data_IF_337589359096
#
_entry.id   IF_337589359096
#
_cell.length_a   1.000
_cell.length_b   1.000
_cell.length_c   1.000
_cell.angle_alpha   90.00
_cell.angle_beta   90.00
_cell.angle_gamma   90.00
#
_symmetry.space_group_name_H-M   'P 1'
#
loop_
_entity.id
_entity.type
_entity.pdbx_description
1 polymer ?
#
# COMPACT_ATOMS: atom_id res chain seq x y z
N UNK A 1 -14.53 3.02 14.15
CA UNK A 1 -13.18 3.74 13.64
C UNK A 1 -13.26 3.65 12.45
N UNK A 2 -13.31 4.71 11.21
CA UNK A 2 -13.37 4.73 10.28
C UNK A 2 -11.42 4.59 9.85
N UNK A 3 -11.13 3.16 9.30
CA UNK A 3 -9.72 2.58 8.98
C UNK A 3 -9.21 3.54 8.20
N UNK A 4 -10.24 4.31 7.35
CA UNK A 4 -9.89 4.22 6.13
C UNK A 4 -9.44 5.65 5.97
N UNK A 5 -9.27 7.00 6.82
CA UNK A 5 -9.36 8.26 6.61
C UNK A 5 -7.93 8.93 6.24
N UNK A 6 -6.93 7.80 6.60
CA UNK A 6 -5.81 7.95 5.47
C UNK A 6 -4.90 7.20 4.49
N UNK A 7 -6.40 6.70 3.98
CA UNK A 7 -5.90 5.60 2.40
C UNK A 7 -6.31 6.06 1.42
N UNK A 8 -5.52 6.87 0.67
CA UNK A 8 -5.81 7.07 -1.01
C UNK A 8 -5.41 6.04 -2.17
N UNK A 9 -6.06 5.84 -3.05
CA UNK A 9 -5.69 5.35 -4.47
C UNK A 9 -5.52 6.28 -5.46
N UNK A 10 -4.57 6.73 -6.00
CA UNK A 10 -4.29 7.43 -6.87
C UNK A 10 -3.56 6.28 -8.22
N UNK A 11 -4.23 7.07 -9.27
CA UNK A 11 -3.65 6.44 -10.76
C UNK A 11 -3.28 7.45 -11.34
N UNK A 12 -2.05 7.72 -11.52
CA UNK A 12 -1.31 8.36 -12.58
C UNK A 12 -1.07 6.94 -13.99
N UNK A 13 -0.11 8.24 -14.77
CA UNK A 13 0.45 7.47 -16.19
C UNK A 13 1.75 6.58 -15.65
N UNK A 14 2.52 6.94 -14.32
CA UNK A 14 3.23 5.84 -14.11
C UNK A 14 2.65 4.38 -13.23
N UNK A 15 1.21 4.27 -13.14
CA UNK A 15 0.86 3.50 -12.63
C UNK A 15 -0.24 3.70 -11.15
N UNK A 16 -0.45 3.02 -10.74
CA UNK A 16 -0.86 2.61 -9.55
C UNK A 16 -0.67 2.70 -8.56
N UNK A 17 -1.14 4.12 -6.76
CA UNK A 17 -0.69 4.20 -6.07
C UNK A 17 -1.30 4.09 -4.93
N UNK A 18 -0.78 3.49 -4.11
CA UNK A 18 -1.78 3.68 -2.37
C UNK A 18 -1.18 4.67 -1.74
N UNK A 19 -1.16 5.71 -1.07
CA UNK A 19 -0.82 6.64 -1.00
C UNK A 19 -2.00 6.59 1.29
N UNK A 20 -1.20 5.86 1.87
CA UNK A 20 -1.33 5.71 3.74
C UNK A 20 -0.65 6.78 4.20
N UNK A 21 -1.30 7.10 4.93
CA UNK A 21 -1.02 8.80 5.89
C UNK A 21 0.60 9.54 5.12
N UNK A 22 0.16 9.99 4.06
CA UNK A 22 1.17 10.87 3.38
C UNK A 22 2.15 9.67 2.54
N UNK A 23 2.53 8.55 3.14
CA UNK A 23 3.32 7.32 2.01
C UNK A 23 2.81 7.01 0.82
N UNK A 24 3.82 6.82 0.09
CA UNK A 24 3.40 5.92 -1.20
C UNK A 24 4.17 4.79 -1.87
N UNK A 25 3.09 4.03 -2.05
CA UNK A 25 3.11 2.48 -2.13
C UNK A 25 2.63 2.54 -3.57
N UNK A 26 3.67 1.85 -4.49
CA UNK A 26 3.37 1.12 -5.90
C UNK A 26 2.71 0.00 -6.08
N UNK A 27 1.43 0.01 -6.87
CA UNK A 27 0.70 -1.45 -7.27
C UNK A 27 1.87 -2.36 -8.17
N UNK A 28 2.24 -3.66 -7.44
CA UNK A 28 3.29 -4.43 -7.98
C UNK A 28 2.54 -5.49 -8.62
N UNK A 29 1.85 -6.07 -8.07
CA UNK A 29 0.59 -7.09 -8.53
C UNK A 29 -1.02 -7.17 -7.94
N UNK A 30 -1.95 -7.55 -9.04
CA UNK A 30 -2.96 -7.49 -8.61
C UNK A 30 -3.41 -8.95 -8.56
N UNK A 31 -3.87 -10.11 -7.53
CA UNK A 31 -4.58 -11.05 -8.23
C UNK A 31 -6.20 -10.86 -8.14
N UNK A 32 -6.87 -12.40 -8.23
CA UNK A 32 -8.15 -12.10 -7.09
C UNK A 32 -8.03 -11.41 -6.05
N UNK A 33 -9.31 -10.69 -6.12
CA UNK A 33 -9.26 -9.90 -4.68
C UNK A 33 -8.34 -9.55 -3.89
N UNK A 34 -7.11 -9.95 -4.60
CA UNK A 34 -5.81 -9.14 -3.81
C UNK A 34 -4.88 -7.88 -4.47
N UNK A 35 -4.48 -6.80 -3.82
CA UNK A 35 -3.72 -6.31 -4.59
C UNK A 35 -2.79 -6.10 -3.71
N UNK A 36 -1.54 -6.24 -4.08
CA UNK A 36 -0.21 -5.83 -3.41
C UNK A 36 0.32 -4.48 -3.68
N UNK A 37 0.89 -3.85 -2.85
CA UNK A 37 1.50 -2.03 -2.76
C UNK A 37 2.38 -2.35 -2.15
N UNK A 38 3.66 -1.95 -2.92
CA UNK A 38 5.29 -2.10 -2.32
C UNK A 38 5.62 -1.01 -1.96
N UNK A 39 6.37 -0.70 -1.00
CA UNK A 39 6.86 0.35 -0.50
C UNK A 39 7.68 1.22 -2.21
N UNK A 40 7.75 2.25 -2.28
CA UNK A 40 8.56 2.79 -3.42
C UNK A 40 10.29 2.74 -3.19
N UNK A 41 10.43 2.73 -1.84
CA UNK A 41 12.05 2.63 -1.67
C UNK A 41 12.67 1.57 -1.97
N UNK A 42 13.75 1.37 -2.49
CA UNK A 42 14.66 -0.20 -3.03
C UNK A 42 14.98 -0.64 -1.64
N UNK A 43 15.34 -1.98 -1.90
CA UNK A 43 14.96 -2.86 -0.67
C UNK A 43 14.07 -2.69 0.47
N UNK A 44 12.95 -2.11 0.41
CA UNK A 44 12.22 -1.68 1.60
C UNK A 44 11.18 -3.03 1.40
N UNK A 45 11.26 -3.97 2.39
CA UNK A 45 10.02 -5.17 2.56
C UNK A 45 8.84 -4.83 2.49
N UNK A 46 8.45 -3.58 3.11
CA UNK A 46 7.07 -3.15 3.37
C UNK A 46 5.99 -3.30 2.31
N UNK A 47 4.86 -4.08 2.55
CA UNK A 47 3.79 -3.75 1.63
C UNK A 47 2.78 -4.01 2.42
N UNK A 48 1.91 -3.32 1.31
CA UNK A 48 0.06 -3.13 1.81
C UNK A 48 -0.33 -4.62 0.87
N UNK A 49 -1.24 -5.33 1.36
CA UNK A 49 -2.39 -6.27 1.03
C UNK A 49 -3.62 -5.46 1.12
N UNK A 50 -4.64 -5.02 -0.19
CA UNK A 50 -5.58 -4.58 -0.33
C UNK A 50 -6.64 -5.59 -0.41
N UNK A 51 -7.27 -6.47 0.31
CA UNK A 51 -8.03 -7.52 -0.09
C UNK A 51 -9.77 -7.41 0.01
N UNK A 52 -10.14 -7.19 -1.47
CA UNK A 52 -11.47 -6.70 -1.73
C UNK A 52 -12.37 -8.11 -1.88
N UNK A 53 -12.37 -9.24 -1.27
CA UNK A 53 -13.34 -10.41 -1.37
C UNK A 53 -14.73 -10.26 -0.12
N UNK A 54 -14.88 -8.92 0.60
CA UNK A 54 -16.31 -8.79 1.08
C UNK A 54 -16.45 -7.09 0.76
N UNK A 55 -17.52 -7.12 1.20
CA UNK A 55 -18.85 -5.79 1.68
C UNK A 55 -17.79 -4.72 1.95
N UNK A 56 -16.61 -5.04 2.77
CA UNK A 56 -15.72 -4.44 3.31
C UNK A 56 -14.09 -4.37 2.95
N UNK A 57 -13.60 -3.96 2.06
CA UNK A 57 -12.24 -4.18 2.00
C UNK A 57 -11.37 -3.73 2.82
N UNK A 58 -10.54 -5.08 3.10
CA UNK A 58 -9.19 -4.76 4.03
C UNK A 58 -8.06 -4.70 3.47
N UNK A 59 -7.53 -3.56 4.28
CA UNK A 59 -5.64 -2.76 4.14
C UNK A 59 -5.06 -3.80 5.00
N UNK A 60 -3.94 -4.14 4.88
CA UNK A 60 -3.12 -4.74 5.71
C UNK A 60 -1.57 -4.63 5.37
N UNK A 61 -0.93 -4.15 5.93
CA UNK A 61 0.45 -4.00 6.19
C UNK A 61 1.44 -5.13 6.45
N UNK A 62 1.86 -5.48 5.50
CA UNK A 62 3.17 -6.91 5.96
C UNK A 62 4.33 -6.22 5.95
N UNK A 63 5.27 -6.76 7.33
CA UNK A 63 6.25 -6.22 7.43
C UNK A 63 6.58 -4.94 7.91
N UNK A 64 7.37 -4.39 8.43
CA UNK A 64 8.36 -2.85 8.75
C UNK A 64 8.90 -2.37 7.75
N UNK A 65 8.99 -1.33 7.84
CA UNK A 65 10.17 -0.58 6.99
C UNK A 65 10.83 -0.68 7.19
N UNK A 66 12.41 -0.72 6.19
CA UNK A 66 13.36 -0.73 6.26
C UNK A 66 14.09 0.53 6.86
N UNK A 67 15.43 0.09 7.56
CA UNK A 67 15.64 1.47 8.90
C UNK A 67 15.78 2.94 7.78
N UNK A 68 16.57 2.68 6.76
CA UNK A 68 16.85 3.34 5.42
C UNK A 68 15.82 3.82 4.59
N UNK A 69 14.21 3.34 5.31
CA UNK A 69 13.28 3.44 4.61
C UNK A 69 13.02 5.29 4.41
N UNK A 70 13.44 6.01 3.30
CA UNK A 70 12.98 7.82 3.52
C UNK A 70 11.41 7.56 4.09
N UNK A 71 10.20 7.20 3.88
CA UNK A 71 9.36 6.93 4.54
C UNK A 71 9.17 6.17 5.76
N UNK A 72 10.27 6.04 6.59
CA UNK A 72 10.33 6.01 8.28
C UNK A 72 10.19 8.00 9.10
N UNK A 73 10.89 8.53 7.98
CA UNK A 73 11.31 10.16 8.91
C UNK A 73 9.67 10.68 8.34
#
# INVERSE_FOLDING_TARGET
KDQNKGVLLKRTAQGEFLVVNGKSYKKTRAMQYRTYFHCLTRNCPTYYVLVELSRRPRLTRHHEHAQHCLQCY
#
